data_IF_110949089614
#
_entry.id   IF_110949089614
#
_cell.length_a   1.000
_cell.length_b   1.000
_cell.length_c   1.000
_cell.angle_alpha   90.00
_cell.angle_beta   90.00
_cell.angle_gamma   90.00
#
_symmetry.space_group_name_H-M   'P 1'
#
loop_
_entity.id
_entity.type
_entity.pdbx_description
1 polymer ?
#
# COMPACT_ATOMS: atom_id res chain seq x y z
N UNK A 1 -22.38 -8.60 -24.79
CA UNK A 1 -22.03 -9.48 -23.19
C UNK A 1 -21.31 -8.24 -22.44
N UNK A 2 -21.67 -7.31 -21.33
CA UNK A 2 -20.90 -5.97 -20.61
C UNK A 2 -19.70 -6.53 -19.87
N UNK A 3 -18.39 -6.67 -20.86
CA UNK A 3 -17.30 -6.88 -19.51
C UNK A 3 -16.82 -5.20 -18.90
N UNK A 4 -17.20 -4.58 -18.77
CA UNK A 4 -16.74 -3.36 -17.99
C UNK A 4 -17.66 -3.08 -16.68
N UNK A 5 -17.93 -3.53 -16.19
CA UNK A 5 -19.07 -2.91 -15.07
C UNK A 5 -18.44 -3.52 -13.33
N UNK A 6 -17.39 -4.80 -13.39
CA UNK A 6 -16.92 -4.90 -12.31
C UNK A 6 -15.79 -4.81 -12.08
N UNK A 7 -14.80 -4.40 -12.63
CA UNK A 7 -13.59 -3.44 -11.95
C UNK A 7 -14.15 -2.13 -11.20
N UNK A 8 -13.60 -2.44 -9.96
CA UNK A 8 -13.48 -1.66 -9.15
C UNK A 8 -14.29 -0.55 -8.34
N UNK A 9 -14.82 -1.73 -7.45
CA UNK A 9 -16.19 -0.94 -6.58
C UNK A 9 -15.89 -1.62 -4.98
N UNK A 10 -14.78 -1.37 -4.77
CA UNK A 10 -14.22 -1.60 -3.60
C UNK A 10 -15.09 -1.01 -2.09
N UNK A 11 -15.11 -1.83 -1.04
CA UNK A 11 -15.36 -1.35 -0.38
C UNK A 11 -14.22 -0.86 1.01
N UNK A 12 -14.26 0.26 1.75
CA UNK A 12 -12.89 0.31 2.00
C UNK A 12 -13.26 0.82 3.78
N UNK A 13 -12.87 0.03 4.31
CA UNK A 13 -12.76 0.13 6.37
C UNK A 13 -13.08 1.87 6.21
N UNK A 14 -13.48 2.27 7.33
CA UNK A 14 -13.78 3.46 8.01
C UNK A 14 -12.32 4.21 8.18
N UNK A 15 -11.54 3.15 8.63
CA UNK A 15 -10.34 4.03 9.52
C UNK A 15 -9.35 2.95 8.27
N UNK A 16 -8.19 4.23 7.96
CA UNK A 16 -7.22 4.26 7.11
C UNK A 16 -6.06 4.93 7.48
N UNK A 17 -5.13 4.35 7.14
CA UNK A 17 -3.83 5.32 7.36
C UNK A 17 -3.97 6.38 6.25
N UNK A 18 -3.02 7.89 6.43
CA UNK A 18 -3.35 8.89 5.47
C UNK A 18 -1.95 9.56 5.62
N UNK A 19 -1.19 9.52 4.82
CA UNK A 19 -0.03 10.21 4.18
C UNK A 19 -0.22 10.94 3.48
N UNK A 20 0.35 12.13 3.26
CA UNK A 20 0.27 13.45 2.40
C UNK A 20 1.50 13.18 2.12
N UNK A 21 2.11 14.01 0.82
CA UNK A 21 3.20 14.41 0.04
C UNK A 21 2.85 15.79 -1.00
N UNK A 22 4.26 16.31 -1.30
CA UNK A 22 4.03 16.87 -1.99
C UNK A 22 4.92 16.59 -3.39
N UNK A 23 4.48 16.59 -4.80
CA UNK A 23 4.98 15.98 -5.90
C UNK A 23 6.64 17.67 -6.03
N UNK A 24 7.79 16.66 -6.11
CA UNK A 24 8.82 17.61 -6.43
C UNK A 24 8.98 16.96 -7.54
N UNK A 25 10.46 17.98 -8.52
CA UNK A 25 11.00 18.54 -9.42
C UNK A 25 11.49 16.89 -10.16
N UNK A 26 12.17 16.12 -9.20
CA UNK A 26 12.78 14.91 -9.09
C UNK A 26 11.91 14.02 -9.59
N UNK A 27 10.45 14.12 -9.11
CA UNK A 27 9.47 12.86 -9.49
C UNK A 27 8.50 13.48 -10.63
N UNK A 28 9.21 14.35 -11.43
CA UNK A 28 8.24 14.36 -13.00
C UNK A 28 9.28 14.69 -14.37
N UNK A 29 8.56 13.38 -15.28
CA UNK A 29 9.30 13.22 -16.35
C UNK A 29 9.30 14.38 -17.10
N UNK A 30 10.14 14.04 -18.71
CA UNK A 30 10.38 15.38 -19.69
C UNK A 30 8.50 16.26 -19.64
N UNK A 31 7.58 15.37 -19.64
CA UNK A 31 6.35 16.06 -19.84
C UNK A 31 5.80 16.79 -18.52
N UNK A 32 6.58 17.02 -17.66
CA UNK A 32 6.70 17.36 -16.39
C UNK A 32 5.41 16.29 -15.62
N UNK A 33 4.12 15.39 -16.12
CA UNK A 33 3.53 14.68 -15.04
C UNK A 33 5.09 13.73 -13.96
N UNK A 34 4.31 13.31 -12.68
CA UNK A 34 4.73 12.77 -12.21
C UNK A 34 5.06 11.08 -12.74
N UNK A 35 6.92 10.73 -12.68
CA UNK A 35 6.80 9.81 -13.62
C UNK A 35 6.37 8.48 -13.29
N UNK A 36 5.82 7.30 -13.43
CA UNK A 36 5.02 6.50 -12.89
C UNK A 36 5.88 5.31 -11.92
N UNK A 37 7.25 5.43 -12.09
CA UNK A 37 7.69 4.39 -10.81
C UNK A 37 7.62 5.45 -9.68
N UNK A 38 7.50 6.82 -8.97
CA UNK A 38 7.54 7.14 -8.08
C UNK A 38 6.21 6.76 -7.45
N UNK A 39 5.24 6.53 -7.89
CA UNK A 39 3.89 5.81 -7.38
C UNK A 39 3.76 4.56 -6.86
N UNK A 40 5.07 3.91 -7.18
CA UNK A 40 5.50 2.81 -6.67
C UNK A 40 6.30 2.80 -5.36
N UNK A 41 6.87 4.03 -5.65
CA UNK A 41 8.16 4.04 -4.44
C UNK A 41 7.26 4.95 -3.54
N UNK A 42 5.99 5.23 -3.39
CA UNK A 42 5.20 5.90 -2.76
C UNK A 42 4.50 4.86 -1.99
N UNK A 43 4.13 3.82 -2.74
CA UNK A 43 4.03 2.69 -2.38
C UNK A 43 4.56 2.58 -0.83
N UNK A 44 6.17 2.26 -1.06
CA UNK A 44 6.90 1.77 -0.07
C UNK A 44 6.91 2.71 1.15
N UNK A 45 6.95 3.67 1.07
CA UNK A 45 7.07 5.07 1.51
C UNK A 45 5.15 5.25 2.61
N UNK A 46 4.47 4.99 1.86
CA UNK A 46 2.98 4.77 2.86
C UNK A 46 3.31 3.74 3.54
N UNK A 47 3.69 2.81 2.97
CA UNK A 47 3.26 1.27 4.00
C UNK A 47 4.66 1.85 4.90
N UNK A 48 6.03 2.28 4.84
CA UNK A 48 7.11 2.35 5.83
C UNK A 48 6.45 3.85 7.00
N UNK A 49 5.41 4.77 6.64
CA UNK A 49 5.44 5.50 7.47
C UNK A 49 3.78 5.15 8.39
N UNK A 50 3.09 4.04 7.68
CA UNK A 50 2.18 3.31 8.64
C UNK A 50 3.01 1.79 9.13
N UNK A 51 3.86 1.60 9.35
CA UNK A 51 4.54 1.14 11.06
C UNK A 51 5.17 1.82 11.28
N UNK A 52 5.43 3.07 11.31
CA UNK A 52 5.94 3.72 12.15
C UNK A 52 4.92 4.63 12.92
N UNK A 53 3.49 4.41 12.64
CA UNK A 53 2.53 4.83 13.69
C UNK A 53 2.63 3.78 15.19
N UNK A 54 3.34 2.41 14.54
CA UNK A 54 3.90 1.54 16.05
C UNK A 54 4.66 2.45 16.89
N UNK A 55 4.34 2.56 17.96
CA UNK A 55 4.90 3.05 18.86
C UNK A 55 6.16 2.14 19.21
N UNK A 56 6.33 0.89 19.18
CA UNK A 56 7.61 -0.08 19.21
C UNK A 56 8.48 -0.27 17.54
N UNK A 57 8.00 0.48 16.64
CA UNK A 57 8.34 0.19 15.32
C UNK A 57 9.91 0.50 15.28
N UNK A 58 10.74 1.55 15.62
CA UNK A 58 11.93 1.30 15.52
C UNK A 58 12.99 -0.04 16.77
N UNK A 59 12.36 -0.37 17.64
CA UNK A 59 12.65 -1.00 18.44
C UNK A 59 12.43 -2.54 18.35
N UNK A 60 11.64 -2.90 17.27
CA UNK A 60 11.28 -4.07 16.71
C UNK A 60 12.04 -4.65 15.10
N UNK A 61 12.53 -3.19 14.46
CA UNK A 61 13.23 -3.29 13.31
C UNK A 61 14.75 -3.73 14.13
N UNK A 62 15.18 -2.86 15.20
CA UNK A 62 16.63 -3.25 15.75
C UNK A 62 16.60 -4.98 16.02
N UNK A 63 15.33 -5.64 16.97
CA UNK A 63 16.02 -6.98 17.37
C UNK A 63 15.56 -7.56 16.23
N UNK A 64 14.84 -7.57 15.08
CA UNK A 64 13.79 -8.49 14.26
C UNK A 64 14.29 -7.78 13.46
N UNK A 65 15.91 -7.47 12.68
CA UNK A 65 16.45 -7.50 12.11
C UNK A 65 16.28 -8.86 10.68
N UNK A 66 16.33 -9.95 11.40
CA UNK A 66 16.75 -11.25 10.67
C UNK A 66 15.34 -11.60 9.65
N UNK A 67 14.09 -10.79 10.25
CA UNK A 67 12.73 -10.61 9.48
C UNK A 67 12.64 -9.59 8.15
N UNK A 68 12.67 -10.43 7.04
CA UNK A 68 12.67 -9.54 6.22
C UNK A 68 10.63 -9.85 5.79
N UNK A 69 10.37 -8.52 5.28
CA UNK A 69 9.46 -8.23 4.33
C UNK A 69 9.67 -8.15 3.16
N UNK A 70 8.91 -8.93 2.11
CA UNK A 70 8.93 -8.95 1.28
C UNK A 70 8.41 -8.46 0.11
N UNK A 71 8.74 -7.82 -0.90
CA UNK A 71 7.08 -7.31 -1.45
C UNK A 71 7.14 -8.34 -2.58
N UNK A 72 6.01 -8.96 -2.85
CA UNK A 72 6.08 -10.41 -3.52
C UNK A 72 5.10 -9.83 -4.90
N UNK A 73 4.36 -9.30 -5.39
CA UNK A 73 3.75 -8.75 -6.60
C UNK A 73 3.26 -7.20 -5.99
N UNK A 74 3.06 -6.78 -6.81
CA UNK A 74 2.25 -5.28 -7.28
C UNK A 74 1.62 -5.02 -7.89
N UNK A 75 0.46 -4.44 -7.95
CA UNK A 75 -0.56 -3.53 -9.47
C UNK A 75 -0.85 -2.19 -8.86
N UNK A 76 -0.70 -0.91 -10.16
CA UNK A 76 -1.11 0.12 -10.04
C UNK A 76 -1.47 0.69 -11.24
N UNK A 77 -2.69 1.28 -10.67
CA UNK A 77 -3.67 2.05 -12.07
C UNK A 77 -3.26 3.21 -11.94
N UNK A 78 -3.22 3.88 -12.85
CA UNK A 78 -3.21 5.12 -13.53
C UNK A 78 -4.27 5.65 -13.99
N UNK A 79 -4.63 6.82 -13.18
CA UNK A 79 -6.09 7.37 -13.76
C UNK A 79 -6.33 9.01 -14.25
N UNK A 80 -5.77 9.75 -13.28
CA UNK A 80 -5.18 11.23 -13.68
C UNK A 80 -3.28 11.68 -13.80
N UNK A 81 -3.32 12.32 -14.46
CA UNK A 81 -1.96 12.96 -13.72
C UNK A 81 -1.75 13.99 -12.60
N UNK A 82 -0.58 13.78 -11.96
CA UNK A 82 0.16 14.79 -11.09
C UNK A 82 0.90 15.29 -11.63
N UNK A 83 0.91 16.99 -11.39
CA UNK A 83 2.24 17.82 -11.63
C UNK A 83 3.37 18.45 -10.43
N UNK A 84 4.26 18.90 -11.20
CA UNK A 84 5.43 19.42 -9.62
C UNK A 84 4.30 20.52 -9.16
N UNK A 85 4.55 20.37 -7.89
CA UNK A 85 4.24 21.36 -6.77
C UNK A 85 3.16 20.55 -6.13
N UNK A 86 1.46 20.17 -6.61
CA UNK A 86 0.86 18.94 -6.02
C UNK A 86 1.08 18.42 -5.18
N UNK A 87 -0.09 18.35 -4.28
CA UNK A 87 -0.14 17.41 -3.43
C UNK A 87 -1.02 16.05 -3.29
N UNK A 88 -0.60 15.06 -3.10
CA UNK A 88 -1.14 13.53 -3.18
C UNK A 88 -1.52 13.42 -1.81
N UNK A 89 -2.93 12.41 -1.65
CA UNK A 89 -2.95 12.06 -0.13
C UNK A 89 -3.38 10.43 -0.37
N UNK A 90 -2.76 10.10 0.26
CA UNK A 90 -2.23 8.37 0.31
C UNK A 90 -2.92 7.79 0.95
N UNK A 91 -4.26 6.93 0.67
CA UNK A 91 -5.08 6.20 1.30
C UNK A 91 -4.59 4.93 1.54
N UNK A 92 -4.05 4.30 2.82
CA UNK A 92 -3.69 2.91 2.82
C UNK A 92 -4.02 2.12 4.03
N UNK A 93 -4.95 0.70 3.58
CA UNK A 93 -5.39 -0.94 4.27
C UNK A 93 -5.02 -1.54 4.23
N UNK A 94 -5.35 -2.86 4.74
CA UNK A 94 -4.79 -4.02 4.22
C UNK A 94 -6.35 -4.92 4.27
N UNK A 95 -5.51 -6.11 3.66
CA UNK A 95 -6.39 -6.85 3.83
C UNK A 95 -5.99 -8.18 3.42
N UNK A 96 -6.52 -9.56 3.11
CA UNK A 96 -6.11 -11.09 3.30
C UNK A 96 -5.13 -11.15 3.99
N UNK A 97 -5.24 -11.10 5.45
CA UNK A 97 -3.99 -11.22 6.37
C UNK A 97 -4.43 -12.72 6.06
N UNK A 98 -3.09 -13.34 5.70
CA UNK A 98 -3.00 -14.77 6.13
C UNK A 98 -1.55 -15.31 7.00
N UNK A 99 -1.20 -16.01 6.97
CA UNK A 99 -0.14 -16.53 8.09
C UNK A 99 0.90 -16.24 7.98
N UNK A 100 1.59 -15.92 6.74
CA UNK A 100 2.88 -15.43 6.18
C UNK A 100 2.66 -14.11 5.24
N UNK A 101 1.60 -13.75 4.76
CA UNK A 101 1.88 -12.91 4.14
C UNK A 101 0.37 -12.05 4.00
N UNK A 102 -0.03 -10.27 3.36
CA UNK A 102 -1.11 -9.73 3.90
C UNK A 102 -0.67 -8.88 2.76
N UNK A 103 -2.02 -8.41 2.26
CA UNK A 103 -2.03 -7.22 0.69
C UNK A 103 -2.71 -6.19 1.67
N UNK A 104 -1.05 -5.12 1.04
CA UNK A 104 -1.68 -3.61 1.04
C UNK A 104 -2.37 -3.05 -0.02
N UNK A 105 -3.01 -2.28 0.41
CA UNK A 105 -4.37 -1.57 -0.09
C UNK A 105 -4.00 0.43 -0.41
N UNK A 106 -3.68 0.80 -1.64
CA UNK A 106 -3.44 1.85 -2.02
C UNK A 106 -4.30 2.91 -2.85
N UNK A 107 -4.48 4.05 -2.33
CA UNK A 107 -5.40 4.97 -2.99
C UNK A 107 -4.66 6.06 -2.98
N UNK A 108 -4.98 7.30 -3.77
CA UNK A 108 -4.29 8.59 -4.40
C UNK A 108 -5.22 9.38 -4.76
N UNK A 109 -5.77 10.44 -3.74
CA UNK A 109 -6.17 11.77 -4.05
C UNK A 109 -5.52 12.82 -4.25
N UNK A 110 -6.15 13.72 -5.52
CA UNK A 110 -5.72 15.00 -5.16
C UNK A 110 -5.45 15.89 -3.87
N UNK A 111 -4.55 15.80 -2.79
CA UNK A 111 -5.46 16.61 -1.88
C UNK A 111 -5.90 17.38 -1.06
N UNK A 112 -7.11 17.75 -0.46
CA UNK A 112 -8.21 18.71 -0.27
C UNK A 112 -9.35 18.60 -1.43
N UNK A 113 -9.29 17.43 -2.16
CA UNK A 113 -10.25 16.98 -3.04
C UNK A 113 -10.49 15.48 -2.80
N UNK A 114 -11.84 15.04 -3.77
CA UNK A 114 -12.14 13.63 -3.96
C UNK A 114 -11.35 12.91 -4.94
N UNK A 115 -11.24 13.56 -6.12
CA UNK A 115 -10.36 13.32 -7.49
C UNK A 115 -9.20 12.04 -6.78
N UNK A 116 -9.52 11.22 -7.56
CA UNK A 116 -8.95 9.67 -7.61
C UNK A 116 -7.69 9.68 -8.79
N UNK A 117 -6.77 9.82 -8.37
CA UNK A 117 -5.79 9.96 -9.11
C UNK A 117 -4.95 8.57 -9.52
N UNK A 118 -4.60 7.89 -9.13
CA UNK A 118 -4.67 6.44 -9.11
C UNK A 118 -5.01 5.34 -7.94
N UNK A 119 -4.77 3.88 -8.00
CA UNK A 119 -5.09 3.22 -6.88
C UNK A 119 -4.44 1.98 -6.98
N UNK A 120 -4.13 0.93 -6.13
CA UNK A 120 -2.83 -0.19 -6.27
C UNK A 120 -2.82 -0.90 -5.38
N UNK A 121 -2.55 -2.02 -5.54
CA UNK A 121 -2.34 -2.48 -3.87
C UNK A 121 -0.65 -3.55 -4.35
N UNK A 122 0.08 -3.82 -2.65
CA UNK A 122 1.04 -4.71 -2.52
C UNK A 122 1.16 -5.77 -2.05
N UNK A 123 1.11 -7.04 -2.61
CA UNK A 123 1.00 -8.27 -1.83
C UNK A 123 2.72 -8.31 -1.17
N UNK A 124 2.66 -8.94 0.25
CA UNK A 124 3.80 -8.32 1.00
C UNK A 124 3.84 -9.94 1.96
N UNK A 125 5.39 -10.75 2.03
CA UNK A 125 5.44 -12.24 2.43
C UNK A 125 6.64 -11.81 3.52
N UNK A 126 6.45 -12.25 4.62
CA UNK A 126 7.92 -12.63 5.99
C UNK A 126 8.74 -13.78 5.38
N UNK A 127 9.78 -13.39 5.32
CA UNK A 127 10.70 -14.64 5.88
C UNK A 127 12.06 -14.20 6.70
N UNK A 128 12.45 -15.31 7.16
CA UNK A 128 13.37 -15.13 7.79
C UNK A 128 14.66 -15.57 7.41
N UNK A 129 15.73 -14.53 7.42
CA UNK A 129 17.00 -13.77 6.46
C UNK A 129 17.86 -15.26 6.36
N UNK A 130 17.93 -15.63 8.01
CA UNK A 130 19.26 -16.36 8.27
C UNK A 130 18.40 -18.05 7.85
N UNK A 131 17.13 -18.12 7.98
CA UNK A 131 16.65 -19.64 7.47
C UNK A 131 16.27 -19.41 5.87
N UNK A 132 15.89 -18.46 5.82
CA UNK A 132 15.26 -18.44 4.33
C UNK A 132 13.96 -19.69 4.39
N UNK A 133 13.24 -19.20 5.28
CA UNK A 133 12.07 -20.05 5.39
C UNK A 133 10.45 -18.56 5.35
N UNK A 134 9.73 -18.98 5.15
CA UNK A 134 8.71 -17.90 5.41
C UNK A 134 8.34 -18.27 7.16
N UNK A 135 8.20 -16.87 7.41
CA UNK A 135 8.12 -16.41 8.61
C UNK A 135 6.45 -15.91 8.62
N UNK A 136 5.96 -16.27 10.19
CA UNK A 136 4.32 -15.84 10.28
C UNK A 136 4.46 -13.94 10.47
N UNK A 137 3.35 -13.67 9.73
CA UNK A 137 3.20 -11.87 9.86
C UNK A 137 3.30 -11.54 11.14
N UNK A 138 4.12 -10.67 11.36
CA UNK A 138 4.54 -10.13 12.29
C UNK A 138 3.74 -9.38 13.24
N UNK A 139 3.24 -10.22 14.49
CA UNK A 139 2.46 -9.32 16.03
C UNK A 139 2.35 -7.45 15.39
N UNK A 140 3.60 -7.00 15.17
CA UNK A 140 3.38 -5.12 14.91
C UNK A 140 2.53 -4.94 14.00
N UNK A 141 2.74 -5.79 13.06
CA UNK A 141 1.81 -5.67 11.82
C UNK A 141 0.40 -5.74 11.96
N UNK A 142 0.21 -7.01 12.30
CA UNK A 142 -1.28 -7.26 12.87
C UNK A 142 -2.18 -6.20 14.09
N UNK A 143 -1.11 -5.44 14.97
CA UNK A 143 -2.04 -4.11 16.03
C UNK A 143 -2.04 -3.41 15.46
N UNK A 144 -1.48 -3.06 13.96
CA UNK A 144 -1.81 -1.81 12.67
C UNK A 144 -3.01 -2.04 12.00
N UNK A 145 -3.37 -3.17 12.18
CA UNK A 145 -4.63 -4.11 10.69
C UNK A 145 -5.97 -4.82 11.30
N UNK A 146 -5.42 -5.04 12.52
CA UNK A 146 -6.77 -5.76 13.63
C UNK A 146 -7.70 -4.66 13.73
N UNK A 147 -7.69 -3.48 13.88
CA UNK A 147 -8.57 -2.53 13.98
C UNK A 147 -9.56 -2.25 12.47
N UNK A 148 -9.23 -3.08 11.41
CA UNK A 148 -9.04 -2.69 9.68
C UNK A 148 -10.66 -3.82 9.18
N UNK A 149 -10.75 -5.17 10.07
CA UNK A 149 -11.69 -6.16 9.39
C UNK A 149 -12.71 -6.26 9.45
N UNK A 150 -12.94 -5.75 7.75
CA UNK A 150 -14.16 -6.02 6.92
C UNK A 150 -15.36 -7.49 6.79
N UNK A 151 -15.67 -7.50 7.35
CA UNK A 151 -16.68 -8.70 6.57
C UNK A 151 -17.26 -9.05 5.38
N UNK A 152 -17.03 -9.41 4.46
CA UNK A 152 -17.19 -9.82 3.42
C UNK A 152 -16.15 -9.37 2.27
N UNK A 153 -15.66 -9.74 1.52
CA UNK A 153 -14.75 -9.69 0.82
C UNK A 153 -14.87 -10.21 -0.26
N UNK A 154 -15.37 -9.72 -1.58
CA UNK A 154 -15.66 -10.87 -2.82
C UNK A 154 -14.11 -10.69 -3.39
N UNK A 155 -13.46 -12.28 -3.58
CA UNK A 155 -12.24 -12.43 -4.19
C UNK A 155 -12.39 -11.85 -5.34
N UNK A 156 -11.19 -10.65 -6.37
CA UNK A 156 -11.60 -10.00 -7.57
C UNK A 156 -9.90 -10.28 -7.86
N UNK A 157 -9.39 -11.19 -7.70
CA UNK A 157 -8.18 -11.34 -8.88
C UNK A 157 -8.35 -12.62 -9.84
N UNK A 158 -7.68 -12.40 -10.89
CA UNK A 158 -7.56 -13.18 -11.69
C UNK A 158 -7.53 -14.40 -11.62
N UNK A 159 -7.80 -15.50 -11.46
CA UNK A 159 -6.93 -16.91 -10.90
C UNK A 159 -5.51 -16.98 -11.36
N UNK A 160 -4.74 -17.22 -10.84
CA UNK A 160 -3.82 -18.04 -10.98
C UNK A 160 -3.40 -19.46 -12.26
#
# INVERSE_FOLDING_TARGET
MKLSNQIGKWKFPKDKFVYEKQVLIKQTNMLGNTYFSNYIEWHGEARERFFLEHPSALEYLKENAHIAMVTYCIYHRFIENMYFGDRVRIELQSREIQKHSLVLVFRYYRSGTDQLIGEGWQKVCFSNTETNQLSPVPQIFLDLVESVVEKNLIHCFPPS
#
